data_IF_743144713259
#
_entry.id   IF_743144713259
#
_cell.length_a   1.000
_cell.length_b   1.000
_cell.length_c   1.000
_cell.angle_alpha   90.00
_cell.angle_beta   90.00
_cell.angle_gamma   90.00
#
_symmetry.space_group_name_H-M   'P 1'
#
loop_
_entity.id
_entity.type
_entity.pdbx_description
1 polymer ?
#
# COMPACT_ATOMS: atom_id res chain seq x y z
N UNK A 1 5.56 10.63 6.27
CA UNK A 1 5.68 9.14 7.06
C UNK A 1 6.79 8.26 7.52
N UNK A 2 8.06 9.24 7.46
CA UNK A 2 9.05 8.70 7.93
C UNK A 2 9.49 8.15 9.09
N UNK A 3 8.71 8.76 10.30
CA UNK A 3 8.98 7.89 11.44
C UNK A 3 7.97 6.50 11.82
N UNK A 4 7.17 6.34 10.94
CA UNK A 4 6.36 4.75 11.07
C UNK A 4 7.17 3.70 10.65
N UNK A 5 7.82 2.78 11.18
CA UNK A 5 8.80 1.74 11.18
C UNK A 5 8.06 0.63 10.24
N UNK A 6 8.85 0.11 9.47
CA UNK A 6 8.13 -1.11 8.73
C UNK A 6 7.89 -2.49 9.68
N UNK A 7 7.24 -3.24 9.55
CA UNK A 7 6.72 -3.92 10.78
C UNK A 7 7.84 -5.25 9.97
N UNK A 8 8.60 -5.68 11.68
CA UNK A 8 9.52 -6.96 11.48
C UNK A 8 9.11 -8.55 11.67
N UNK A 9 7.91 -8.15 12.14
CA UNK A 9 7.19 -9.74 12.34
C UNK A 9 6.32 -9.87 11.32
N UNK A 10 6.63 -10.86 10.37
CA UNK A 10 5.90 -10.89 9.01
C UNK A 10 5.20 -12.44 8.77
N UNK A 11 4.44 -13.05 8.26
CA UNK A 11 4.15 -14.71 8.29
C UNK A 11 2.56 -14.76 8.56
N UNK A 12 1.60 -13.55 8.18
CA UNK A 12 0.30 -13.88 7.79
C UNK A 12 -0.23 -14.02 6.27
N UNK A 13 -0.57 -15.21 6.10
CA UNK A 13 -0.65 -15.90 4.70
C UNK A 13 -2.27 -14.32 4.61
N UNK A 14 -2.27 -14.18 3.94
CA UNK A 14 -3.54 -12.84 3.99
C UNK A 14 -4.04 -13.50 2.22
N UNK A 15 -5.29 -13.65 2.16
CA UNK A 15 -5.52 -14.16 1.00
C UNK A 15 -6.00 -12.55 0.52
N UNK A 16 -6.52 -12.66 -1.04
CA UNK A 16 -6.45 -11.28 -1.66
C UNK A 16 -6.81 -11.83 -2.76
N UNK A 17 -7.49 -10.74 -3.67
CA UNK A 17 -7.83 -10.61 -4.92
C UNK A 17 -7.10 -9.92 -5.93
N UNK A 18 -6.99 -8.74 -5.09
CA UNK A 18 -6.20 -7.17 -5.82
C UNK A 18 -4.84 -6.50 -5.21
N UNK A 19 -4.10 -6.03 -5.73
CA UNK A 19 -3.26 -5.16 -4.54
C UNK A 19 -3.66 -4.42 -3.50
N UNK A 20 -5.06 -3.75 -4.10
CA UNK A 20 -5.32 -2.32 -3.41
C UNK A 20 -6.38 -3.11 -2.43
N UNK A 21 -7.01 -4.16 -2.48
CA UNK A 21 -7.52 -5.55 -1.50
C UNK A 21 -6.34 -5.67 -0.32
N UNK A 22 -5.34 -5.92 -0.75
CA UNK A 22 -3.70 -7.12 0.13
C UNK A 22 -3.50 -5.45 0.96
N UNK A 23 -3.36 -4.24 0.31
CA UNK A 23 -3.16 -2.91 1.18
C UNK A 23 -3.75 -2.77 2.02
N UNK A 24 -5.22 -3.07 1.90
CA UNK A 24 -6.37 -2.38 2.89
C UNK A 24 -6.06 -3.52 4.25
N UNK A 25 -5.83 -4.49 3.83
CA UNK A 25 -5.82 -5.89 4.72
C UNK A 25 -4.44 -5.38 5.68
N UNK A 26 -3.08 -5.32 5.03
CA UNK A 26 -2.02 -4.55 5.55
C UNK A 26 -2.35 -3.74 6.41
N UNK A 27 -2.63 -2.63 6.08
CA UNK A 27 -3.39 -1.91 7.08
C UNK A 27 -4.25 -1.71 8.28
N UNK A 28 -5.01 -2.67 8.32
CA UNK A 28 -5.79 -3.27 9.61
C UNK A 28 -5.18 -3.89 10.20
N UNK A 29 -4.50 -5.25 9.32
CA UNK A 29 -3.70 -6.29 10.36
C UNK A 29 -2.36 -5.43 10.98
N UNK A 30 -1.57 -4.68 10.39
CA UNK A 30 -0.35 -3.80 11.01
C UNK A 30 -0.83 -2.33 11.85
N UNK A 31 -1.78 -2.37 11.52
CA UNK A 31 -2.71 -1.16 12.27
C UNK A 31 -1.71 0.02 11.36
N UNK A 32 -1.50 0.38 10.59
CA UNK A 32 -0.08 1.29 9.89
C UNK A 32 -0.86 1.96 8.57
N UNK A 33 -0.95 2.99 8.75
CA UNK A 33 -0.75 3.54 7.04
C UNK A 33 -0.06 2.90 5.83
N UNK A 34 -0.27 3.50 4.57
CA UNK A 34 0.72 3.18 3.84
C UNK A 34 0.30 4.47 3.31
N UNK A 35 1.85 4.50 2.56
CA UNK A 35 2.29 5.80 1.68
C UNK A 35 1.28 6.00 0.70
N UNK A 36 1.16 7.41 0.10
CA UNK A 36 0.26 8.25 -0.82
C UNK A 36 0.63 7.05 -2.05
N UNK A 37 2.25 7.52 -2.37
CA UNK A 37 2.54 6.48 -3.66
C UNK A 37 2.36 5.24 -3.83
N UNK A 38 2.30 4.37 -2.28
CA UNK A 38 2.29 2.85 -2.36
C UNK A 38 0.94 2.92 -3.00
N UNK A 39 -0.66 3.57 -2.38
CA UNK A 39 -1.51 3.36 -2.17
C UNK A 39 -1.66 4.01 -4.09
N UNK A 40 -1.24 4.66 -4.48
CA UNK A 40 -1.53 4.78 -6.11
C UNK A 40 -0.88 3.83 -6.90
N UNK A 41 0.43 3.21 -6.62
CA UNK A 41 1.26 1.95 -6.91
C UNK A 41 0.36 0.98 -6.91
N UNK A 42 -0.18 0.54 -5.85
CA UNK A 42 -1.40 -0.83 -5.91
C UNK A 42 -2.53 -0.17 -6.78
N UNK A 43 -2.58 0.49 -6.92
CA UNK A 43 -3.82 1.00 -7.55
C UNK A 43 -3.94 0.40 -9.38
N UNK A 44 -2.73 1.48 -9.56
CA UNK A 44 -1.83 1.12 -10.99
C UNK A 44 -1.79 -0.29 -11.67
N UNK A 45 -1.19 -0.82 -10.37
CA UNK A 45 -0.91 -2.72 -10.32
C UNK A 45 -2.25 -3.09 -11.12
N UNK A 46 -3.72 -3.26 -10.24
CA UNK A 46 -4.62 -3.73 -10.35
C UNK A 46 -5.29 -3.08 -11.60
N UNK A 47 -5.08 -1.67 -12.14
CA UNK A 47 -6.03 -1.21 -13.50
C UNK A 47 -4.91 -1.81 -14.79
N UNK A 48 -3.21 -2.40 -14.39
CA UNK A 48 -2.29 -2.41 -15.61
C UNK A 48 -3.01 -4.24 -15.54
N UNK A 49 -3.59 -4.92 -14.98
CA UNK A 49 -4.51 -6.50 -15.25
C UNK A 49 -5.48 -6.31 -16.47
N UNK A 50 -6.02 -4.96 -16.61
CA UNK A 50 -7.37 -5.00 -17.06
C UNK A 50 -7.16 -5.49 -18.72
N UNK A 51 -7.73 -6.28 -19.51
CA UNK A 51 -7.65 -6.40 -20.66
C UNK A 51 -6.36 -7.82 -20.93
N UNK A 52 -6.09 -8.40 -19.72
CA UNK A 52 -5.35 -9.40 -19.78
C UNK A 52 -6.05 -10.80 -19.37
N UNK A 53 -5.29 -12.27 -20.04
CA UNK A 53 -5.66 -13.12 -19.63
C UNK A 53 -5.68 -13.85 -18.27
N UNK A 54 -5.47 -13.19 -17.56
CA UNK A 54 -5.64 -13.63 -15.95
C UNK A 54 -6.52 -11.96 -15.53
N UNK A 55 -7.03 -11.64 -16.15
CA UNK A 55 -7.20 -10.53 -15.31
C UNK A 55 -8.50 -10.92 -14.28
N UNK A 56 -9.55 -12.22 -14.68
CA UNK A 56 -10.68 -12.76 -13.56
C UNK A 56 -9.92 -13.37 -12.40
N UNK A 57 -8.26 -13.74 -12.64
CA UNK A 57 -8.06 -14.44 -11.77
C UNK A 57 -8.00 -14.07 -10.06
N UNK A 58 -7.88 -13.94 -9.01
CA UNK A 58 -7.09 -13.74 -7.61
C UNK A 58 -5.94 -13.69 -7.55
N UNK A 59 -5.67 -12.47 -7.22
CA UNK A 59 -3.91 -12.00 -6.87
C UNK A 59 -3.21 -13.23 -6.51
N UNK A 60 -3.89 -13.38 -5.50
CA UNK A 60 -3.30 -15.12 -4.44
C UNK A 60 -3.19 -15.75 -5.24
N UNK A 61 -3.86 -16.32 -6.29
CA UNK A 61 -3.23 -17.68 -7.33
C UNK A 61 -2.42 -17.29 -8.52
N UNK A 62 -2.08 -15.68 -8.82
CA UNK A 62 -0.90 -15.74 -9.66
C UNK A 62 0.14 -15.06 -8.85
N UNK A 63 0.09 -14.48 -7.35
CA UNK A 63 1.32 -14.34 -7.06
C UNK A 63 1.30 -14.93 -5.55
N UNK A 64 1.85 -15.79 -4.90
CA UNK A 64 1.99 -15.97 -3.74
C UNK A 64 2.04 -14.82 -2.65
N UNK A 65 1.22 -15.04 -1.65
CA UNK A 65 0.66 -13.93 -0.88
C UNK A 65 2.12 -13.48 -0.18
N UNK A 66 3.33 -14.21 0.52
CA UNK A 66 3.40 -14.01 1.40
C UNK A 66 5.28 -13.12 0.55
N UNK A 67 4.91 -13.09 -0.81
CA UNK A 67 5.79 -11.95 -1.29
C UNK A 67 5.44 -11.48 -2.28
N UNK A 68 3.88 -11.08 -2.18
CA UNK A 68 3.23 -9.77 -2.97
C UNK A 68 3.11 -9.02 -1.40
N UNK A 69 2.83 -9.63 -0.03
CA UNK A 69 3.02 -8.77 1.08
C UNK A 69 4.52 -8.58 1.41
N UNK A 70 5.69 -9.06 0.78
CA UNK A 70 7.19 -8.54 1.11
C UNK A 70 7.22 -7.25 -0.39
N UNK A 71 6.51 -7.40 -0.94
CA UNK A 71 6.63 -6.51 -2.29
C UNK A 71 5.95 -5.07 -1.52
N UNK A 72 4.88 -5.16 -1.13
CA UNK A 72 4.30 -3.99 -0.58
C UNK A 72 5.70 -3.31 0.48
N UNK A 73 5.66 -4.12 1.36
CA UNK A 73 6.40 -3.53 2.73
C UNK A 73 7.98 -3.42 2.06
N UNK A 74 8.45 -3.26 0.97
CA UNK A 74 9.48 -3.22 0.25
C UNK A 74 9.75 -1.47 -0.30
N UNK A 75 8.42 -1.51 -1.23
CA UNK A 75 7.83 -0.64 -1.85
C UNK A 75 7.74 0.81 -0.56
N UNK A 76 6.64 0.37 0.23
CA UNK A 76 6.79 1.62 1.42
C UNK A 76 7.85 1.79 2.21
N UNK A 77 8.71 1.15 2.29
CA UNK A 77 10.02 1.48 3.14
C UNK A 77 10.33 2.73 1.91
N UNK A 78 10.51 1.99 0.63
CA UNK A 78 11.62 3.29 -0.13
C UNK A 78 10.56 4.72 -0.30
N UNK A 79 9.51 4.31 -0.36
CA UNK A 79 8.29 5.46 -0.52
C UNK A 79 8.52 6.52 1.18
N UNK A 80 8.02 5.80 2.09
CA UNK A 80 8.50 6.32 3.49
C UNK A 80 10.13 7.06 3.89
N UNK A 81 11.21 6.62 3.32
CA UNK A 81 12.44 7.02 3.53
C UNK A 81 12.93 8.27 2.11
N UNK A 82 12.13 7.99 0.64
CA UNK A 82 13.56 8.96 -0.12
C UNK A 82 12.46 9.62 -0.69
N UNK A 83 10.94 9.76 -0.29
CA UNK A 83 10.16 10.73 -1.02
C UNK A 83 10.21 11.97 -0.41
N UNK A 84 10.28 13.41 -1.53
CA UNK A 84 11.02 14.15 -0.95
C UNK A 84 8.88 14.96 -0.86
N UNK A 85 9.02 16.04 -0.02
CA UNK A 85 7.66 16.90 0.13
C UNK A 85 7.28 17.72 -0.86
N UNK A 86 8.48 18.12 -1.58
CA UNK A 86 8.33 18.86 -3.19
C UNK A 86 7.49 18.24 -4.27
N UNK A 87 8.20 16.57 -4.30
CA UNK A 87 7.56 16.15 -5.57
C UNK A 87 6.40 15.41 -5.35
N UNK A 88 6.10 15.41 -3.70
CA UNK A 88 4.32 15.08 -3.13
C UNK A 88 3.64 15.72 -3.63
N UNK A 89 4.01 17.45 -2.87
CA UNK A 89 3.25 18.70 -3.56
C UNK A 89 3.18 18.86 -4.99
N UNK A 90 3.79 18.60 -6.22
CA UNK A 90 3.91 18.74 -7.18
C UNK A 90 2.59 17.37 -8.01
N UNK A 91 2.48 15.99 -7.00
CA UNK A 91 2.22 15.12 -8.03
C UNK A 91 0.47 15.54 -7.41
N UNK A 92 0.49 16.37 -5.97
CA UNK A 92 -0.79 16.48 -5.30
C UNK A 92 -1.64 17.82 -6.30
N UNK A 93 -0.86 18.84 -6.83
CA UNK A 93 -1.63 19.88 -7.57
C UNK A 93 -2.22 19.17 -8.60
N UNK A 94 -1.58 17.68 -9.46
CA UNK A 94 -2.17 17.40 -10.67
C UNK A 94 -3.04 16.64 -10.33
N UNK A 95 -3.36 15.87 -9.07
CA UNK A 95 -4.68 15.22 -8.73
C UNK A 95 -5.52 15.94 -7.67
N UNK A 96 -5.98 16.36 -8.40
CA UNK A 96 -7.47 16.61 -7.43
C UNK A 96 -7.97 15.64 -6.32
N UNK A 97 -8.07 14.29 -6.53
CA UNK A 97 -8.65 13.80 -5.77
C UNK A 97 -7.41 12.87 -4.97
N UNK A 98 -6.20 13.89 -4.52
CA UNK A 98 -5.03 12.97 -3.83
C UNK A 98 -5.27 12.39 -2.66
N UNK A 99 -6.59 13.21 -1.70
CA UNK A 99 -6.87 12.98 -0.88
C UNK A 99 -7.35 11.33 -0.63
N UNK A 100 -7.73 10.90 -1.61
CA UNK A 100 -8.27 9.32 -1.49
C UNK A 100 -7.26 8.61 -1.01
N UNK A 101 -6.56 8.99 -1.37
CA UNK A 101 -4.95 8.12 -1.20
C UNK A 101 -4.25 8.33 0.04
N UNK A 102 -4.63 9.33 0.76
CA UNK A 102 -3.93 9.53 2.32
C UNK A 102 -4.33 8.92 3.16
N UNK A 103 -3.88 7.96 3.73
CA UNK A 103 -4.60 7.41 4.88
C UNK A 103 -4.69 7.83 6.24
N UNK A 104 -5.62 7.75 6.98
CA UNK A 104 -5.63 8.47 8.22
C UNK A 104 -4.80 8.04 8.96
N UNK A 105 -3.58 8.38 9.38
CA UNK A 105 -2.87 8.40 11.02
C UNK A 105 -3.60 7.91 12.02
N UNK A 106 -4.32 6.69 12.26
CA UNK A 106 -4.75 6.41 13.63
C UNK A 106 -4.11 6.70 14.51
N UNK A 107 -3.88 7.74 15.34
CA UNK A 107 -2.82 8.17 16.88
C UNK A 107 -3.46 6.99 17.73
N UNK A 108 -3.16 5.67 17.86
CA UNK A 108 -3.40 5.06 18.90
C UNK A 108 -3.06 5.93 20.43
N UNK A 109 -4.32 6.54 21.20
CA UNK A 109 -4.71 7.18 22.70
C UNK A 109 -3.65 5.83 23.28
N UNK A 110 -2.57 6.57 23.60
CA UNK A 110 -1.74 5.85 24.66
C UNK A 110 -2.66 6.27 25.83
N UNK A 111 -3.66 5.59 26.10
CA UNK A 111 -3.98 5.49 27.67
C UNK A 111 -2.89 5.34 28.85
N UNK A 112 -1.97 6.15 29.21
CA UNK A 112 -1.39 6.14 30.51
C UNK A 112 -1.90 5.54 31.79
#
# INVERSE_FOLDING_TARGET
MKQIPIPTERGSLVPCSSWTELGRSLKVLYRQPLHYLTNILLKKWDQERIGTKDEDQPLDAIIHPAKAEATIWLVEEVHRLTSSHHHLAQLWLLNPLYQAYVDSILRLQITT
#
